data_IF_735976272915
#
_entry.id   IF_735976272915
#
_cell.length_a   1.000
_cell.length_b   1.000
_cell.length_c   1.000
_cell.angle_alpha   90.00
_cell.angle_beta   90.00
_cell.angle_gamma   90.00
#
_symmetry.space_group_name_H-M   'P 1'
#
loop_
_entity.id
_entity.type
_entity.pdbx_description
1 polymer ?
#
# COMPACT_ATOMS: atom_id res chain seq x y z
N UNK A 1 7.00 26.82 -14.82
CA UNK A 1 5.82 25.51 -15.37
C UNK A 1 5.45 24.61 -14.46
N UNK A 2 3.90 24.43 -15.04
CA UNK A 2 3.07 23.85 -14.21
C UNK A 2 3.61 22.02 -14.45
N UNK A 3 3.89 21.58 -13.30
CA UNK A 3 4.01 20.06 -12.90
C UNK A 3 2.49 19.95 -13.11
N UNK A 4 2.36 18.99 -14.69
CA UNK A 4 0.58 17.97 -14.22
C UNK A 4 0.90 17.48 -12.96
N UNK A 5 -0.08 17.34 -12.18
CA UNK A 5 0.13 16.22 -11.34
C UNK A 5 0.01 14.74 -12.00
N UNK A 6 1.13 13.79 -10.74
CA UNK A 6 1.45 12.58 -11.81
C UNK A 6 0.11 12.02 -12.12
N UNK A 7 -0.21 11.25 -12.88
CA UNK A 7 -1.16 10.28 -13.43
C UNK A 7 -1.44 9.13 -12.89
N UNK A 8 -2.01 8.87 -12.13
CA UNK A 8 -2.14 7.45 -11.25
C UNK A 8 -3.18 6.36 -12.21
N UNK A 9 -2.94 5.69 -12.99
CA UNK A 9 -3.56 5.01 -13.67
C UNK A 9 -3.93 3.55 -13.39
N UNK A 10 -3.75 2.88 -12.25
CA UNK A 10 -3.60 1.91 -11.52
C UNK A 10 -3.98 1.84 -10.20
N UNK A 11 -5.15 1.89 -9.94
CA UNK A 11 -5.83 1.33 -8.45
C UNK A 11 -6.30 0.44 -7.62
N UNK A 12 -5.53 -0.66 -6.76
CA UNK A 12 -5.75 -1.43 -6.08
C UNK A 12 -6.06 -0.72 -4.81
N UNK A 13 -7.17 -1.15 -4.25
CA UNK A 13 -8.15 -1.19 -2.85
C UNK A 13 -8.27 -1.98 -2.40
N UNK A 14 -8.02 -2.46 -1.03
CA UNK A 14 -8.37 -3.22 0.22
C UNK A 14 -8.99 -2.73 1.26
N UNK A 15 -10.39 -3.02 1.59
CA UNK A 15 -10.82 -2.60 2.20
C UNK A 15 -11.22 -3.35 3.49
N UNK A 16 -11.22 -3.09 4.94
CA UNK A 16 -11.85 -3.85 5.88
C UNK A 16 -12.76 -3.08 6.61
N UNK A 17 -13.76 -3.94 6.84
CA UNK A 17 -15.08 -3.28 7.63
C UNK A 17 -14.90 -4.16 9.13
N UNK A 18 -15.67 -3.46 10.03
CA UNK A 18 -15.14 -3.85 11.40
C UNK A 18 -16.35 -3.05 12.33
N UNK A 19 -16.71 -4.64 13.59
CA UNK A 19 -17.41 -3.72 14.25
C UNK A 19 -16.69 -2.51 15.91
N UNK A 20 -16.48 -1.70 16.06
CA UNK A 20 -15.72 -1.04 16.63
C UNK A 20 -16.75 -0.88 17.90
N UNK A 21 -15.90 -1.92 19.06
CA UNK A 21 -16.30 -2.21 20.39
C UNK A 21 -16.76 -0.71 21.33
N UNK A 22 -16.47 0.34 21.07
CA UNK A 22 -16.08 1.58 21.67
C UNK A 22 -17.27 2.41 21.05
N UNK A 23 -17.39 2.32 19.97
CA UNK A 23 -18.73 3.47 19.41
C UNK A 23 -19.91 2.48 18.66
N UNK A 24 -19.97 0.87 19.14
CA UNK A 24 -20.84 0.36 18.78
C UNK A 24 -21.03 0.23 17.22
N UNK A 25 -20.45 0.78 16.12
CA UNK A 25 -20.40 1.31 15.20
C UNK A 25 -19.76 0.64 13.83
N UNK A 26 -20.42 -0.12 13.33
CA UNK A 26 -19.61 -0.25 12.14
C UNK A 26 -18.63 0.66 11.39
N UNK A 27 -17.02 0.39 11.04
CA UNK A 27 -16.21 1.19 11.04
C UNK A 27 -15.29 0.78 9.59
N UNK A 28 -14.94 1.42 8.67
CA UNK A 28 -14.25 1.13 7.59
C UNK A 28 -12.35 1.11 7.62
N UNK A 29 -11.68 0.25 7.44
CA UNK A 29 -10.41 0.71 7.46
C UNK A 29 -9.87 0.60 5.85
N UNK A 30 -9.36 1.19 4.80
CA UNK A 30 -8.75 1.29 3.94
C UNK A 30 -7.44 1.20 3.13
N UNK A 31 -7.09 0.68 2.68
CA UNK A 31 -5.52 0.84 1.70
C UNK A 31 -5.64 0.97 0.38
N UNK A 32 -4.77 1.61 -0.08
CA UNK A 32 -4.86 1.95 -1.60
C UNK A 32 -3.19 1.98 -2.16
N UNK A 33 -2.95 1.20 -3.20
CA UNK A 33 -2.24 1.42 -4.02
C UNK A 33 -2.31 1.91 -5.42
N UNK A 34 -1.80 3.21 -5.56
CA UNK A 34 -1.73 4.00 -6.94
C UNK A 34 -0.27 3.80 -7.64
N UNK A 35 -0.13 3.04 -8.90
CA UNK A 35 1.30 3.04 -9.89
C UNK A 35 1.09 4.39 -10.55
N UNK A 36 2.12 5.37 -10.70
CA UNK A 36 2.38 6.04 -11.63
C UNK A 36 3.36 5.20 -12.87
N UNK A 37 2.73 5.21 -13.54
CA UNK A 37 3.64 4.76 -15.41
C UNK A 37 4.66 5.54 -15.32
N UNK A 38 6.20 4.79 -16.08
CA UNK A 38 7.59 5.61 -16.54
C UNK A 38 7.25 6.43 -17.18
N UNK A 39 8.15 7.51 -17.61
CA UNK A 39 7.96 8.45 -18.32
C UNK A 39 8.71 9.03 -18.64
N UNK A 40 8.71 9.03 -20.42
CA UNK A 40 9.87 9.53 -20.93
C UNK A 40 10.15 11.42 -21.06
N UNK A 41 11.18 11.76 -20.57
CA UNK A 41 12.04 12.84 -20.89
C UNK A 41 11.67 13.43 -22.08
N UNK A 42 11.85 14.20 -22.41
CA UNK A 42 11.72 15.37 -23.46
C UNK A 42 13.48 15.47 -24.13
N UNK A 43 14.34 15.07 -23.23
CA UNK A 43 15.74 14.65 -23.98
C UNK A 43 16.02 13.45 -23.70
N UNK A 44 14.70 12.52 -23.68
CA UNK A 44 14.88 11.39 -24.56
C UNK A 44 14.93 9.92 -23.12
N UNK A 45 15.14 10.22 -21.76
CA UNK A 45 15.48 9.61 -21.08
C UNK A 45 14.75 8.68 -20.48
N UNK A 46 14.04 7.90 -20.06
CA UNK A 46 12.84 6.69 -19.29
C UNK A 46 13.27 7.12 -17.75
N UNK A 47 12.21 7.87 -17.35
CA UNK A 47 12.19 7.80 -15.87
C UNK A 47 11.26 6.89 -14.92
N UNK A 48 11.41 6.12 -13.78
CA UNK A 48 11.13 4.95 -13.12
C UNK A 48 9.57 5.72 -13.02
N UNK A 49 8.64 5.13 -13.14
CA UNK A 49 7.51 4.95 -12.35
C UNK A 49 7.67 5.23 -10.75
N UNK A 50 6.51 5.57 -9.83
CA UNK A 50 6.51 5.47 -8.68
C UNK A 50 4.93 4.56 -8.24
N UNK A 51 5.14 4.29 -6.84
CA UNK A 51 3.85 3.93 -6.04
C UNK A 51 3.80 4.60 -5.05
N UNK A 52 2.21 4.79 -5.04
CA UNK A 52 2.06 5.48 -3.84
C UNK A 52 0.66 4.63 -3.07
N UNK A 53 0.67 4.54 -1.94
CA UNK A 53 0.07 3.56 -1.24
C UNK A 53 -0.31 4.88 0.32
N UNK A 54 -1.50 4.50 0.15
CA UNK A 54 -2.39 5.46 1.26
C UNK A 54 -3.60 4.35 1.53
N UNK A 55 -3.28 4.88 3.17
CA UNK A 55 -4.24 4.27 4.29
C UNK A 55 -5.23 4.77 5.14
N UNK A 56 -6.29 4.57 5.13
CA UNK A 56 -7.50 5.51 5.90
C UNK A 56 -8.65 4.42 6.51
N UNK A 57 -9.55 6.02 7.47
CA UNK A 57 -10.43 5.45 7.85
C UNK A 57 -11.74 6.28 7.91
N UNK A 58 -12.71 5.16 7.24
CA UNK A 58 -13.92 6.23 6.65
C UNK A 58 -13.49 6.85 5.61
N UNK A 59 -13.97 8.29 5.98
CA UNK A 59 -12.97 9.10 4.62
C UNK A 59 -12.11 9.86 4.40
N UNK A 60 -11.28 9.53 5.38
CA UNK A 60 -10.26 10.11 6.19
C UNK A 60 -8.53 9.41 5.76
N UNK A 61 -7.40 9.63 5.09
CA UNK A 61 -6.39 9.67 4.94
C UNK A 61 -6.23 9.54 6.19
N UNK A 62 -5.29 8.28 6.78
CA UNK A 62 -4.39 8.28 8.08
C UNK A 62 -2.91 8.53 8.06
N UNK A 63 -2.70 7.79 6.87
CA UNK A 63 -1.10 8.07 6.13
C UNK A 63 -0.62 7.50 4.75
N UNK A 64 0.22 8.30 3.84
CA UNK A 64 0.46 7.95 2.96
C UNK A 64 1.62 7.96 2.29
N UNK A 65 2.46 6.85 2.06
CA UNK A 65 3.76 6.87 1.42
C UNK A 65 3.88 7.08 -0.41
N UNK A 66 4.76 7.81 -0.58
CA UNK A 66 5.16 7.73 -2.40
C UNK A 66 6.77 6.89 -2.28
N UNK A 67 6.95 5.55 -2.83
CA UNK A 67 7.94 4.94 -2.71
C UNK A 67 8.37 4.80 -4.35
N UNK A 68 9.52 4.65 -4.64
CA UNK A 68 10.12 4.34 -5.54
C UNK A 68 9.83 2.87 -5.93
N UNK A 69 9.83 1.86 -6.85
CA UNK A 69 9.75 0.70 -7.02
C UNK A 69 10.36 -0.07 -6.47
N UNK A 70 11.77 0.22 -6.39
CA UNK A 70 13.01 -0.47 -4.95
C UNK A 70 12.11 -0.79 -3.80
N UNK A 71 11.70 0.11 -2.81
CA UNK A 71 11.20 0.46 -1.85
C UNK A 71 9.81 -0.14 -1.99
N UNK A 72 9.03 -0.06 -3.08
CA UNK A 72 7.66 -1.26 -2.90
C UNK A 72 7.95 -2.86 -2.99
N UNK A 73 9.38 -2.95 -3.56
CA UNK A 73 9.89 -4.25 -3.84
C UNK A 73 10.23 -4.40 -2.53
N UNK A 74 10.98 -3.93 -1.94
CA UNK A 74 11.28 -4.20 -0.08
C UNK A 74 10.41 -4.41 0.28
N UNK A 75 9.39 -3.66 0.60
CA UNK A 75 8.03 -3.78 1.27
C UNK A 75 7.15 -4.93 0.96
N UNK A 76 7.17 -5.46 -0.43
CA UNK A 76 6.24 -6.73 -0.56
C UNK A 76 7.09 -7.81 0.39
N UNK A 77 8.71 -8.12 -0.08
CA UNK A 77 9.40 -9.07 0.80
C UNK A 77 8.97 -8.97 2.01
N UNK A 78 9.19 -7.84 3.10
CA UNK A 78 8.53 -8.05 3.87
C UNK A 78 7.24 -8.03 4.73
N UNK A 79 6.51 -8.19 4.15
CA UNK A 79 5.25 -8.66 4.16
C UNK A 79 5.33 -9.94 4.24
N UNK A 80 6.03 -10.43 3.03
CA UNK A 80 6.01 -12.41 2.77
C UNK A 80 6.53 -12.97 3.67
N UNK A 81 8.21 -12.54 4.17
CA UNK A 81 8.71 -12.59 5.47
C UNK A 81 8.13 -12.47 6.75
N UNK A 82 7.14 -11.87 7.09
CA UNK A 82 6.09 -11.34 8.32
C UNK A 82 5.05 -12.67 8.84
N UNK A 83 4.62 -12.69 6.89
CA UNK A 83 3.20 -13.88 6.71
C UNK A 83 4.02 -15.49 7.22
N UNK A 84 5.59 -15.69 6.76
CA UNK A 84 6.05 -17.24 6.77
C UNK A 84 6.42 -16.70 7.91
N UNK A 85 6.73 -15.94 9.30
CA UNK A 85 7.27 -16.10 10.68
C UNK A 85 5.90 -16.52 11.36
N UNK A 86 5.05 -15.90 11.10
CA UNK A 86 3.55 -16.01 11.41
C UNK A 86 3.15 -17.48 10.99
N UNK A 87 3.06 -18.02 10.10
CA UNK A 87 2.48 -19.51 10.59
C UNK A 87 3.99 -20.60 10.74
N UNK A 88 5.34 -20.05 10.82
CA UNK A 88 5.81 -21.18 11.45
C UNK A 88 5.69 -20.85 13.07
N UNK A 89 5.30 -20.26 13.35
CA UNK A 89 5.29 -19.83 14.99
C UNK A 89 3.81 -20.20 15.55
N UNK A 90 2.90 -20.10 14.30
CA UNK A 90 1.48 -20.99 14.85
C UNK A 90 1.80 -22.79 14.93
N UNK A 91 2.85 -23.21 13.71
CA UNK A 91 2.91 -24.41 13.75
C UNK A 91 4.08 -24.95 14.84
N UNK A 92 4.33 -24.08 15.47
CA UNK A 92 5.14 -24.63 16.78
C UNK A 92 4.23 -24.79 17.56
N UNK A 93 3.06 -23.81 18.26
CA UNK A 93 1.88 -23.96 18.63
C UNK A 93 1.10 -24.74 18.79
N UNK A 94 0.70 -25.45 17.75
CA UNK A 94 0.08 -26.83 17.36
C UNK A 94 0.16 -28.32 17.82
N UNK A 95 2.51 -27.69 18.15
CA UNK A 95 3.04 -28.98 18.29
C UNK A 95 3.44 -29.48 20.17
N UNK A 96 2.76 -28.03 20.60
CA UNK A 96 2.89 -28.16 21.96
C UNK A 96 1.75 -28.84 22.57
#
# INVERSE_FOLDING_TARGET
MSSKPPVYERRLQIKHFYDDRQSGQTKRTWMEIQLQLPEKSPEGWVNDGRVRLSIGEEKDVKGAFLLSLDEASRLVKSLEVAIEEHEEYKAKLWRE
#
